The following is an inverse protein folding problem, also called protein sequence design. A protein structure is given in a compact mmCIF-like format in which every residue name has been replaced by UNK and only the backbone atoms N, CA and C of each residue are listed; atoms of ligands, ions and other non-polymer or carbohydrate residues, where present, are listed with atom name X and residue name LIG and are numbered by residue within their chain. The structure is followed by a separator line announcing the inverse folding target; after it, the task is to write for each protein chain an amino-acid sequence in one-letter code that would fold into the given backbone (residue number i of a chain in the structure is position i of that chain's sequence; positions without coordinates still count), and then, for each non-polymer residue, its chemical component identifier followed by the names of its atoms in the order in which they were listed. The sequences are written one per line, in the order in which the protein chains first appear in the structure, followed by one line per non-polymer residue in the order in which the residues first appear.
data_IF_204324886930
#
_entry.id   IF_204324886930
#
_cell.length_a   1.000
_cell.length_b   1.000
_cell.length_c   1.000
_cell.angle_alpha   90.00
_cell.angle_beta   90.00
_cell.angle_gamma   90.00
#
_symmetry.space_group_name_H-M   'P 1'
#
loop_
_entity.id
_entity.type
_entity.pdbx_description
1 polymer ?
#
# COMPACT_ATOMS: atom_id res chain seq x y z
N UNK A 1 8.65 25.15 8.12
CA UNK A 1 7.78 23.62 8.20
C UNK A 1 7.33 22.80 7.22
N UNK A 2 7.97 21.82 6.89
CA UNK A 2 7.46 20.92 6.44
C UNK A 2 7.30 19.00 6.59
N UNK A 3 6.09 18.55 6.38
CA UNK A 3 5.43 17.17 6.66
C UNK A 3 6.91 16.54 5.89
N UNK A 4 7.29 15.44 6.67
CA UNK A 4 8.11 14.89 6.17
C UNK A 4 7.78 13.10 6.54
N UNK A 5 7.08 12.88 7.41
CA UNK A 5 6.54 11.65 7.56
C UNK A 5 5.33 11.88 8.75
N UNK A 6 4.83 10.37 8.44
CA UNK A 6 3.06 10.53 9.32
C UNK A 6 3.27 10.10 11.07
N UNK A 7 3.10 10.85 11.88
CA UNK A 7 3.12 11.34 12.92
C UNK A 7 2.75 9.80 13.81
N UNK A 8 3.31 9.45 15.31
CA UNK A 8 3.19 8.36 16.05
C UNK A 8 1.55 7.92 16.31
N UNK A 9 0.91 9.14 16.69
CA UNK A 9 -0.41 8.77 16.73
C UNK A 9 -1.48 8.02 15.72
N UNK A 10 -1.22 9.15 14.35
CA UNK A 10 -1.79 8.77 13.57
C UNK A 10 -1.67 7.20 12.51
N UNK A 11 -0.31 7.01 13.06
CA UNK A 11 0.02 5.85 12.63
C UNK A 11 -0.69 4.47 13.30
N UNK A 12 -0.58 4.87 14.64
CA UNK A 12 -0.83 4.05 15.85
C UNK A 12 -2.40 3.70 15.56
N UNK A 13 -3.60 4.73 14.98
CA UNK A 13 -4.75 4.71 14.92
C UNK A 13 -5.07 4.06 13.33
N UNK A 14 -4.16 4.10 12.44
CA UNK A 14 -4.45 3.65 11.27
C UNK A 14 -3.70 1.86 11.56
N UNK A 15 -3.21 1.67 11.87
CA UNK A 15 -2.94 0.19 12.81
C UNK A 15 -4.19 -0.67 13.23
N UNK A 16 -4.65 0.65 13.86
CA UNK A 16 -5.56 -0.03 14.95
C UNK A 16 -7.01 -0.73 14.36
N UNK A 17 -7.02 0.15 13.17
CA UNK A 17 -8.53 0.35 11.95
C UNK A 17 -8.01 -1.06 10.88
N UNK A 18 -6.48 -1.39 10.83
CA UNK A 18 -6.52 -2.60 9.82
C UNK A 18 -6.12 -3.64 10.71
N UNK A 19 -6.39 -3.84 11.96
CA UNK A 19 -6.58 -4.84 12.52
C UNK A 19 -8.05 -5.56 12.38
N UNK A 20 -9.09 -4.83 12.67
CA UNK A 20 -10.57 -4.90 12.15
C UNK A 20 -10.88 -5.37 10.52
N UNK A 21 -9.83 -5.28 9.87
CA UNK A 21 -10.59 -5.14 8.38
C UNK A 21 -9.97 -6.91 8.01
N UNK A 22 -11.15 -7.32 7.14
CA UNK A 22 -10.85 -8.35 6.28
C UNK A 22 -10.09 -8.38 5.80
N UNK A 23 -9.92 -7.36 4.70
CA UNK A 23 -9.38 -7.21 3.20
C UNK A 23 -8.47 -5.64 3.31
N UNK A 24 -7.65 -5.24 3.14
CA UNK A 24 -7.15 -3.69 3.16
C UNK A 24 -6.66 -3.71 1.41
N UNK A 25 -6.77 -2.28 1.08
CA UNK A 25 -6.42 -1.80 -0.44
C UNK A 25 -5.27 -0.63 0.11
N UNK A 26 -4.04 -0.81 -0.05
CA UNK A 26 -3.39 -0.04 -0.03
C UNK A 26 -2.90 0.85 -1.65
N UNK A 27 -3.11 2.00 -1.65
CA UNK A 27 -2.70 2.71 -2.98
C UNK A 27 -2.02 3.68 -2.80
N UNK A 28 -0.51 3.75 -3.37
CA UNK A 28 0.48 4.93 -3.58
C UNK A 28 1.33 4.27 -2.23
N UNK A 29 2.40 5.49 -2.08
CA UNK A 29 3.31 5.82 -0.53
C UNK A 29 2.27 7.23 0.39
N UNK A 30 2.92 6.39 1.75
CA UNK A 30 3.37 7.31 2.34
C UNK A 30 4.29 8.30 2.33
N UNK A 31 4.46 8.91 0.98
CA UNK A 31 6.04 9.57 0.66
C UNK A 31 5.86 10.88 0.70
N UNK A 32 6.00 11.59 1.83
CA UNK A 32 6.44 12.64 1.97
C UNK A 32 7.68 13.38 1.79
N UNK A 33 7.99 13.72 0.54
CA UNK A 33 9.40 14.03 0.23
C UNK A 33 10.45 13.04 0.02
N UNK A 34 11.26 12.96 -0.41
CA UNK A 34 12.60 12.21 -0.75
C UNK A 34 13.58 13.24 0.36
N UNK A 35 13.45 12.65 1.79
CA UNK A 35 14.64 12.78 2.92
C UNK A 35 15.41 11.89 2.85
N UNK A 36 17.25 12.03 2.55
CA UNK A 36 17.63 11.06 3.32
C UNK A 36 17.81 10.35 4.70
N UNK A 37 17.31 10.92 5.03
CA UNK A 37 17.08 10.10 6.87
C UNK A 37 16.09 8.34 6.68
N UNK A 38 16.53 7.37 7.02
CA UNK A 38 15.74 6.23 7.07
C UNK A 38 14.51 6.84 7.67
N UNK A 39 13.70 6.13 6.34
CA UNK A 39 11.94 6.39 6.86
C UNK A 39 11.67 5.33 7.89
N UNK A 40 12.32 5.50 9.19
CA UNK A 40 11.74 4.29 10.10
C UNK A 40 10.44 4.16 10.47
N UNK A 41 9.33 4.93 10.03
CA UNK A 41 8.24 4.55 10.75
C UNK A 41 7.06 4.26 9.37
N UNK A 42 7.62 4.68 8.21
CA UNK A 42 7.75 3.71 6.92
C UNK A 42 7.53 2.38 6.97
N UNK A 43 9.23 1.93 7.30
CA UNK A 43 9.39 0.45 7.35
C UNK A 43 9.06 -0.18 8.47
N UNK A 44 8.23 0.28 9.40
CA UNK A 44 7.40 0.02 10.84
C UNK A 44 6.50 -0.33 10.05
N UNK A 45 5.59 0.52 9.24
CA UNK A 45 4.16 0.41 8.90
C UNK A 45 4.19 -0.54 7.99
N UNK A 46 5.14 -1.25 6.62
CA UNK A 46 5.16 -2.10 6.15
C UNK A 46 5.34 -3.66 6.79
N UNK A 47 6.40 -3.57 7.61
CA UNK A 47 6.37 -4.78 8.93
C UNK A 47 4.88 -5.05 9.53
N UNK A 48 4.36 -4.51 9.44
CA UNK A 48 2.72 -4.48 10.22
C UNK A 48 1.88 -4.76 9.32
N UNK A 49 2.15 -4.76 8.13
CA UNK A 49 0.88 -4.77 6.73
C UNK A 49 1.78 -5.97 6.45
N UNK A 50 3.05 -6.87 6.60
CA UNK A 50 3.43 -7.90 6.67
C UNK A 50 2.68 -9.06 7.51
N UNK A 51 2.72 -8.64 8.52
CA UNK A 51 1.88 -9.11 9.57
C UNK A 51 0.75 -9.44 9.44
N UNK A 52 0.13 -8.44 8.98
CA UNK A 52 -1.92 -8.75 8.52
C UNK A 52 -2.22 -9.56 7.53
N UNK A 53 -1.47 -10.19 6.62
CA UNK A 53 -1.88 -11.02 6.02
C UNK A 53 -1.75 -12.44 6.72
N UNK A 54 -0.76 -12.28 7.66
CA UNK A 54 -0.55 -13.94 8.79
C UNK A 54 -2.19 -14.02 9.62
N UNK A 55 -1.86 -12.77 10.04
CA UNK A 55 -3.43 -12.74 10.81
C UNK A 55 -5.11 -12.56 9.66
N UNK A 56 -4.94 -13.30 8.35
CA UNK A 56 -6.01 -13.57 7.83
C UNK A 56 -6.54 -11.86 7.26
N UNK A 57 -6.10 -10.78 7.26
CA UNK A 57 -6.77 -10.16 6.51
C UNK A 57 -6.11 -10.01 5.10
N UNK A 58 -6.54 -10.09 3.94
CA UNK A 58 -6.10 -10.08 2.55
C UNK A 58 -5.40 -8.60 2.31
N UNK A 59 -4.78 -8.29 2.00
CA UNK A 59 -3.75 -6.79 1.70
C UNK A 59 -3.17 -6.88 1.09
N UNK A 60 -3.63 -5.90 -0.44
CA UNK A 60 -3.04 -5.87 -2.09
C UNK A 60 -2.30 -4.19 -1.70
N UNK A 61 -1.49 -4.20 -2.31
CA UNK A 61 -0.87 -3.64 -2.73
C UNK A 61 -0.72 -2.41 -3.89
N UNK A 62 -0.83 -1.49 -4.45
CA UNK A 62 -1.11 -1.06 -5.38
C UNK A 62 -0.60 0.44 -5.65
N UNK A 63 0.51 0.37 -7.30
CA UNK A 63 1.75 1.47 -7.09
C UNK A 63 2.92 1.26 -7.62
N UNK A 64 3.30 2.01 -8.53
CA UNK A 64 4.95 1.65 -8.46
C UNK A 64 5.50 2.03 -7.25
N UNK A 65 5.13 3.05 -6.49
CA UNK A 65 5.73 3.62 -5.62
C UNK A 65 5.77 2.86 -4.11
N UNK A 66 4.76 2.21 -4.18
CA UNK A 66 4.25 1.17 -2.88
C UNK A 66 4.92 -0.17 -3.37
N UNK A 67 5.06 -0.74 -4.87
CA UNK A 67 6.47 -1.66 -5.29
C UNK A 67 7.40 -1.40 -4.74
N UNK A 68 7.71 -0.13 -4.86
CA UNK A 68 9.23 0.15 -4.94
C UNK A 68 9.45 0.22 -3.70
N UNK A 69 9.43 0.48 -3.07
CA UNK A 69 8.99 0.29 -0.95
C UNK A 69 9.17 -0.70 -0.69
N UNK A 70 8.63 -1.18 -0.98
CA UNK A 70 7.95 -3.20 -0.77
C UNK A 70 9.58 -3.79 -1.08
N UNK A 71 9.74 -3.13 -2.43
CA UNK A 71 10.81 -4.33 -3.02
C UNK A 71 12.42 -4.14 -1.88
N UNK A 72 12.41 -2.11 -1.74
CA UNK A 72 13.60 -2.09 -1.11
C UNK A 72 13.51 -2.52 0.52
N UNK A 73 12.43 -2.89 1.24
CA UNK A 73 12.40 -2.64 2.78
C UNK A 73 12.91 -4.44 3.35
N UNK A 74 13.17 -5.51 2.02
CA UNK A 74 13.55 -6.75 2.21
C UNK A 74 12.41 -7.52 2.65
N UNK A 75 10.95 -7.01 3.53
CA UNK A 75 10.02 -7.51 4.02
C UNK A 75 9.07 -8.43 2.23
N UNK A 76 9.35 -9.59 2.71
CA UNK A 76 8.79 -10.39 1.11
C UNK A 76 7.64 -9.79 0.06
N UNK A 77 8.24 -9.60 -1.07
CA UNK A 77 6.70 -9.50 -2.14
C UNK A 77 6.29 -10.58 -2.06
N UNK A 78 6.66 -11.71 -1.47
CA UNK A 78 5.78 -12.99 -1.44
C UNK A 78 4.38 -13.08 -0.62
N UNK A 79 3.46 -11.59 -0.07
CA UNK A 79 2.83 -12.15 0.31
C UNK A 79 1.43 -11.37 -0.29
N UNK A 80 1.29 -10.39 -0.98
CA UNK A 80 0.53 -9.54 -1.38
C UNK A 80 0.55 -9.33 -2.99
N UNK A 81 -0.38 -9.23 -3.33
CA UNK A 81 -0.97 -8.85 -4.87
C UNK A 81 -0.37 -7.41 -5.07
N UNK A 82 0.36 -7.36 -6.13
CA UNK A 82 1.03 -6.22 -6.17
C UNK A 82 0.24 -5.85 -7.81
N UNK A 83 -0.18 -4.32 -7.81
CA UNK A 83 -0.35 -3.97 -9.16
C UNK A 83 0.37 -2.61 -9.10
N UNK A 84 1.66 -3.09 -10.25
CA UNK A 84 2.42 -1.58 -10.51
C UNK A 84 1.07 -0.25 -10.99
N UNK A 85 0.23 -0.38 -11.69
CA UNK A 85 -0.51 0.24 -12.06
C UNK A 85 -1.47 1.04 -11.98
N UNK A 86 -1.44 1.84 -10.57
CA UNK A 86 -2.38 2.48 -9.36
C UNK A 86 -3.27 3.47 -10.73
N UNK A 87 -2.82 4.11 -11.50
CA UNK A 87 -3.92 5.03 -12.20
C UNK A 87 -5.31 3.60 -12.90
N UNK A 88 -4.91 2.51 -13.36
CA UNK A 88 -6.17 1.62 -14.10
C UNK A 88 -6.92 1.34 -12.86
N UNK A 89 -5.98 0.85 -11.28
CA UNK A 89 -7.08 0.33 -9.91
C UNK A 89 -7.85 1.82 -10.11
N UNK A 90 -7.29 2.77 -9.77
CA UNK A 90 -8.06 4.04 -9.99
C UNK A 90 -9.27 4.32 -10.64
N UNK A 91 -9.11 4.13 -11.85
CA UNK A 91 -10.45 4.26 -12.48
C UNK A 91 -11.48 3.11 -12.38
N UNK A 92 -10.54 1.77 -11.83
CA UNK A 92 -11.92 1.07 -11.80
C UNK A 92 -12.38 1.20 -10.33
N UNK A 93 -12.15 1.44 -9.39
CA UNK A 93 -12.53 2.28 -8.28
C UNK A 93 -13.97 3.45 -8.01
N UNK A 94 -13.43 3.98 -9.54
CA UNK A 94 -14.40 5.11 -9.74
C UNK A 94 -15.68 4.68 -10.80
N UNK A 95 -15.64 3.26 -10.61
CA UNK A 95 -16.76 2.35 -11.83
C UNK A 95 -16.36 2.89 -12.92
N UNK A 96 -15.38 2.87 -13.49
CA UNK A 96 -15.31 3.06 -14.94
C UNK A 96 -15.18 1.75 -16.02
N UNK A 97 -15.31 1.41 -16.74
CA UNK A 97 -15.27 0.30 -17.63
C UNK A 97 -14.00 0.88 -18.51
N UNK A 98 -12.63 -0.24 -17.59
CA UNK A 98 -11.34 -0.02 -18.44
C UNK A 98 -11.07 -0.65 -19.93
N UNK A 99 -10.83 0.01 -20.90
CA UNK A 99 -11.15 0.21 -22.47
C UNK A 99 -10.53 -1.38 -22.68
N UNK A 100 -8.91 -1.94 -22.08
CA UNK A 100 -8.17 -3.02 -22.39
C UNK A 100 -8.72 -4.32 -21.46
N UNK A 101 -10.19 -3.81 -20.62
CA UNK A 101 -10.75 -5.09 -20.22
C UNK A 101 -11.68 -5.56 -20.74
N UNK A 102 -12.41 -4.59 -21.26
CA UNK A 102 -13.58 -4.73 -22.08
C UNK A 102 -13.61 -5.21 -23.44
N UNK A 103 -12.48 -5.31 -24.13
CA UNK A 103 -11.70 -5.59 -26.01
C UNK A 103 -11.62 -7.08 -25.32
N UNK A 104 -11.27 -7.57 -24.04
CA UNK A 104 -11.36 -9.14 -24.35
C UNK A 104 -12.33 -9.81 -24.36
N UNK A 105 -11.75 -10.94 -25.08
CA UNK A 105 -13.16 -12.01 -25.40
C UNK A 105 -13.88 -12.64 -24.24
N UNK A 106 -14.96 -13.09 -24.31
CA UNK A 106 -15.36 -13.78 -23.17
C UNK A 106 -14.83 -15.45 -22.58
#
# INVERSE_FOLDING_TARGET
WRPVEIGPESLTEIVSVLKECKTALWIGPIKLWPSNHQYCRLLHFTRILSQFNASGCNSIAIGKEAYDFLKETSYSCSVHPIFQNGAAVWELLKGNTLAGVAALDR
#
